data_IF_309216776461
#
_entry.id   IF_309216776461
#
_cell.length_a   1.000
_cell.length_b   1.000
_cell.length_c   1.000
_cell.angle_alpha   90.00
_cell.angle_beta   90.00
_cell.angle_gamma   90.00
#
_symmetry.space_group_name_H-M   'P 1'
#
loop_
_entity.id
_entity.type
_entity.pdbx_description
1 polymer ?
#
# COMPACT_ATOMS: atom_id res chain seq x y z
N UNK A 1 30.16 -6.47 13.19
CA UNK A 1 29.33 -5.18 12.37
C UNK A 1 28.17 -5.53 12.22
N UNK A 2 27.50 -6.04 13.01
CA UNK A 2 25.97 -6.19 13.09
C UNK A 2 25.38 -5.23 14.78
N UNK A 3 25.72 -4.84 15.60
CA UNK A 3 26.04 -3.85 16.66
C UNK A 3 25.44 -2.34 16.27
N UNK A 4 26.12 -1.94 15.74
CA UNK A 4 26.06 -0.57 14.82
C UNK A 4 24.90 -0.76 14.03
N UNK A 5 24.34 -1.48 13.41
CA UNK A 5 22.90 -1.32 12.70
C UNK A 5 21.99 -1.94 13.05
N UNK A 6 22.13 -2.44 14.26
CA UNK A 6 20.67 -2.83 15.13
C UNK A 6 20.58 -1.67 16.19
N UNK A 7 21.66 -0.76 16.36
CA UNK A 7 21.63 0.60 17.30
C UNK A 7 20.81 1.65 16.79
N UNK A 8 21.04 1.50 15.18
CA UNK A 8 20.52 3.23 14.38
C UNK A 8 18.93 2.38 14.04
N UNK A 9 18.90 0.89 14.29
CA UNK A 9 17.39 0.76 13.56
C UNK A 9 16.21 0.83 14.64
N UNK A 10 16.66 0.86 15.77
CA UNK A 10 15.83 0.96 17.22
C UNK A 10 15.52 2.35 17.19
N UNK A 11 17.04 3.48 17.06
CA UNK A 11 16.65 4.50 17.48
C UNK A 11 16.04 5.19 16.37
N UNK A 12 15.89 5.26 14.79
CA UNK A 12 14.75 5.73 13.64
C UNK A 12 13.45 5.24 14.24
N UNK A 13 13.12 3.56 14.60
CA UNK A 13 12.03 3.06 14.99
C UNK A 13 11.41 3.91 15.51
N UNK A 14 11.95 4.10 16.98
CA UNK A 14 11.64 4.84 18.06
C UNK A 14 11.21 6.58 17.54
N UNK A 15 12.18 7.19 16.65
CA UNK A 15 11.76 8.62 16.73
C UNK A 15 10.39 8.38 15.49
N UNK A 16 10.43 7.49 14.66
CA UNK A 16 9.23 7.39 13.76
C UNK A 16 8.26 7.50 14.83
N UNK A 17 7.68 6.50 15.70
CA UNK A 17 6.73 6.55 16.82
C UNK A 17 6.39 7.53 17.59
N UNK A 18 7.54 8.48 17.89
CA UNK A 18 6.96 10.13 18.39
C UNK A 18 6.40 11.03 17.22
N UNK A 19 6.85 10.86 16.00
CA UNK A 19 6.50 11.65 15.04
C UNK A 19 5.38 11.13 14.55
N UNK A 20 4.94 9.68 14.84
CA UNK A 20 3.36 9.23 14.85
C UNK A 20 2.17 9.69 15.64
N UNK A 21 3.05 10.20 16.85
CA UNK A 21 2.13 10.38 17.85
C UNK A 21 1.60 11.77 18.02
N UNK A 22 2.69 12.75 17.70
CA UNK A 22 2.94 13.82 17.38
C UNK A 22 1.38 14.61 16.38
N UNK A 23 1.52 13.34 15.23
CA UNK A 23 0.19 13.61 14.20
C UNK A 23 -0.94 12.76 14.92
N UNK A 24 -1.28 12.52 15.99
CA UNK A 24 -2.65 11.70 16.77
C UNK A 24 -2.68 10.55 16.23
N UNK A 25 -1.45 9.64 15.74
CA UNK A 25 -1.65 8.32 15.27
C UNK A 25 -0.83 6.94 16.35
N UNK A 26 -1.10 6.41 16.61
CA UNK A 26 -0.91 5.68 17.41
C UNK A 26 -0.27 4.63 16.64
N UNK A 27 0.74 3.87 16.62
CA UNK A 27 2.01 2.99 15.71
C UNK A 27 1.00 1.60 16.11
N UNK A 28 0.00 1.51 15.17
CA UNK A 28 -0.34 0.02 15.04
C UNK A 28 0.19 -1.22 14.33
N UNK A 29 0.78 -0.67 13.74
CA UNK A 29 1.34 -1.60 12.38
C UNK A 29 2.50 -1.65 12.68
N UNK A 30 2.91 -3.03 12.81
CA UNK A 30 4.28 -3.97 13.25
C UNK A 30 5.38 -3.91 12.22
N UNK A 31 6.24 -3.26 11.99
CA UNK A 31 7.44 -2.43 11.11
C UNK A 31 7.89 -3.90 10.70
N UNK A 32 7.79 -5.14 10.13
CA UNK A 32 8.02 -6.06 10.01
C UNK A 32 8.87 -6.24 8.43
N UNK A 33 8.67 -5.49 7.74
CA UNK A 33 8.87 -5.46 6.45
C UNK A 33 10.47 -5.00 6.43
N UNK A 34 11.18 -5.89 5.98
CA UNK A 34 12.68 -5.94 5.64
C UNK A 34 12.73 -4.34 4.65
N UNK A 35 14.00 -4.27 4.54
CA UNK A 35 14.46 -3.50 3.18
C UNK A 35 14.55 -4.45 1.95
N UNK A 36 14.82 -6.00 1.67
CA UNK A 36 15.41 -6.08 1.41
C UNK A 36 13.44 -7.23 0.78
N UNK A 37 12.87 -7.37 1.73
CA UNK A 37 11.56 -8.06 1.35
C UNK A 37 10.76 -6.82 0.43
N UNK A 38 10.89 -5.43 1.19
CA UNK A 38 10.26 -4.18 0.12
C UNK A 38 10.68 -4.75 -1.19
N UNK A 39 12.31 -4.47 -1.31
CA UNK A 39 13.07 -4.69 -2.71
C UNK A 39 12.67 -5.78 -3.69
N UNK A 40 12.51 -6.91 -2.68
CA UNK A 40 11.95 -8.56 -3.55
C UNK A 40 10.46 -7.83 -3.76
N UNK A 41 9.83 -7.44 -3.03
CA UNK A 41 8.45 -6.82 -3.52
C UNK A 41 8.30 -6.15 -5.23
N UNK A 42 9.02 -4.70 -4.77
CA UNK A 42 9.01 -4.00 -5.72
C UNK A 42 9.84 -4.77 -7.30
N UNK A 43 10.90 -5.03 -6.63
CA UNK A 43 11.57 -6.15 -8.47
C UNK A 43 10.57 -7.42 -8.42
N UNK A 44 9.43 -7.80 -8.16
CA UNK A 44 8.86 -8.49 -8.85
C UNK A 44 7.44 -8.42 -9.43
N UNK A 45 7.65 -6.77 -8.96
CA UNK A 45 6.57 -5.44 -10.03
C UNK A 45 7.03 -5.50 -11.19
N UNK A 46 8.03 -4.80 -11.18
CA UNK A 46 8.85 -4.07 -12.48
C UNK A 46 8.82 -5.44 -13.58
N UNK A 47 9.33 -6.97 -12.85
CA UNK A 47 9.55 -7.89 -13.67
C UNK A 47 7.94 -8.52 -14.93
N UNK A 48 6.72 -8.22 -14.12
CA UNK A 48 5.93 -8.47 -14.51
C UNK A 48 5.33 -7.62 -15.55
N UNK A 49 6.27 -6.54 -16.42
CA UNK A 49 5.98 -5.53 -17.43
C UNK A 49 5.62 -6.03 -19.06
N UNK A 50 5.03 -6.62 -19.23
CA UNK A 50 5.00 -7.23 -20.78
C UNK A 50 3.92 -5.71 -21.18
N UNK A 51 3.48 -4.77 -20.53
CA UNK A 51 3.74 -3.66 -21.71
C UNK A 51 4.28 -2.68 -22.33
N UNK A 52 5.67 -3.06 -21.65
CA UNK A 52 6.80 -2.21 -22.13
C UNK A 52 7.05 -3.12 -23.41
N UNK A 53 7.21 -4.46 -23.70
CA UNK A 53 7.34 -5.10 -24.97
C UNK A 53 6.46 -4.99 -26.25
N UNK A 54 5.13 -4.71 -25.58
CA UNK A 54 3.79 -5.18 -26.36
C UNK A 54 4.06 -3.15 -27.19
N UNK A 55 4.26 -2.20 -26.54
CA UNK A 55 4.78 -0.70 -26.46
C UNK A 55 5.47 -0.61 -27.39
N UNK A 56 6.61 -1.36 -27.33
CA UNK A 56 8.55 -0.79 -27.36
C UNK A 56 7.92 -0.72 -29.24
N UNK A 57 7.63 -2.17 -29.92
CA UNK A 57 7.28 -2.15 -31.21
C UNK A 57 6.73 -1.11 -31.91
N UNK A 58 5.24 -0.37 -31.09
CA UNK A 58 4.72 1.03 -31.20
C UNK A 58 5.72 2.11 -31.16
N UNK A 59 6.52 2.20 -30.11
CA UNK A 59 7.56 3.44 -30.11
C UNK A 59 8.46 3.16 -31.17
N UNK A 60 8.87 2.15 -31.48
CA UNK A 60 9.92 2.21 -32.70
C UNK A 60 9.07 2.71 -33.92
N UNK A 61 8.40 2.64 -34.06
CA UNK A 61 7.70 2.69 -35.37
C UNK A 61 7.35 3.90 -35.91
N UNK A 62 6.90 4.73 -34.43
CA UNK A 62 6.28 5.70 -34.48
C UNK A 62 7.40 7.12 -34.12
N UNK A 63 8.78 6.50 -33.36
CA UNK A 63 9.44 7.71 -33.31
C UNK A 63 10.87 7.02 -33.95
N UNK A 64 11.15 5.46 -34.58
CA UNK A 64 12.24 5.50 -34.95
C UNK A 64 13.04 5.42 -34.32
N UNK A 65 14.79 4.83 -34.96
CA UNK A 65 15.87 4.91 -34.14
C UNK A 65 15.94 5.78 -32.62
N UNK A 66 15.51 6.81 -32.80
CA UNK A 66 15.50 8.10 -31.53
C UNK A 66 15.10 7.59 -30.51
N UNK A 67 13.52 6.99 -30.41
CA UNK A 67 12.98 6.45 -29.50
C UNK A 67 14.00 5.86 -28.66
N UNK A 68 14.81 5.36 -28.34
CA UNK A 68 15.87 4.86 -27.60
C UNK A 68 16.08 6.04 -26.53
N UNK A 69 16.20 7.48 -26.90
CA UNK A 69 16.79 8.79 -26.05
C UNK A 69 15.71 9.11 -25.36
N UNK A 70 14.44 8.56 -25.47
CA UNK A 70 12.66 8.87 -24.60
C UNK A 70 13.12 8.35 -22.83
N UNK A 71 13.69 6.92 -23.44
CA UNK A 71 13.97 6.09 -21.85
C UNK A 71 14.90 7.03 -21.13
N UNK A 72 15.81 7.48 -21.41
CA UNK A 72 16.59 8.33 -20.62
C UNK A 72 15.73 9.30 -19.92
N UNK A 73 15.07 10.11 -20.67
CA UNK A 73 13.46 11.30 -20.13
C UNK A 73 13.11 10.82 -19.50
N UNK A 74 12.37 9.75 -19.60
CA UNK A 74 11.58 9.07 -18.37
C UNK A 74 11.79 8.26 -17.09
N UNK A 75 13.32 7.86 -17.19
CA UNK A 75 13.99 7.54 -16.05
C UNK A 75 14.50 8.76 -15.34
N UNK A 76 14.54 9.66 -15.65
CA UNK A 76 15.02 10.68 -15.07
C UNK A 76 13.98 11.44 -14.46
N UNK A 77 12.71 11.98 -15.37
CA UNK A 77 11.62 11.86 -14.74
C UNK A 77 10.69 11.14 -13.54
N UNK A 78 11.02 10.46 -14.04
CA UNK A 78 10.41 8.94 -12.54
C UNK A 78 11.39 9.42 -11.53
N UNK A 79 12.52 9.56 -11.85
CA UNK A 79 13.50 9.60 -10.84
C UNK A 79 13.22 10.97 -9.82
N UNK A 80 12.49 12.33 -10.43
CA UNK A 80 12.56 13.34 -9.65
C UNK A 80 10.76 13.20 -8.87
N UNK A 81 10.26 12.28 -9.50
CA UNK A 81 9.13 12.05 -8.66
C UNK A 81 9.43 11.27 -7.33
N UNK A 82 9.97 9.79 -7.65
CA UNK A 82 10.21 8.97 -6.42
C UNK A 82 11.05 9.78 -5.43
N UNK A 83 11.85 10.58 -6.10
CA UNK A 83 12.59 11.47 -5.18
C UNK A 83 11.43 12.58 -4.28
N UNK A 84 10.34 13.08 -4.61
CA UNK A 84 9.22 13.95 -4.11
C UNK A 84 8.59 13.28 -3.49
N UNK A 85 7.99 11.76 -3.56
CA UNK A 85 7.75 11.07 -2.49
C UNK A 85 8.51 10.62 -1.42
N UNK A 86 9.78 10.64 -1.73
CA UNK A 86 10.58 10.36 -0.46
C UNK A 86 10.99 11.65 0.21
N UNK A 87 10.78 12.18 -0.05
CA UNK A 87 10.31 13.65 1.04
C UNK A 87 9.71 13.70 1.67
N UNK A 88 8.31 13.58 0.83
CA UNK A 88 6.92 13.78 2.01
C UNK A 88 6.93 12.62 2.98
N UNK A 89 7.39 10.92 2.20
CA UNK A 89 7.49 10.11 2.96
C UNK A 89 8.28 9.83 4.92
N UNK A 90 9.60 11.14 3.87
CA UNK A 90 10.09 11.06 4.96
C UNK A 90 9.41 11.89 6.62
N UNK A 91 9.07 13.20 5.97
CA UNK A 91 8.13 13.94 6.83
C UNK A 91 7.06 13.00 7.49
N UNK A 92 6.10 11.99 7.17
CA UNK A 92 4.87 11.95 7.07
C UNK A 92 4.68 10.21 6.91
N UNK A 93 5.62 9.75 8.12
CA UNK A 93 5.61 8.08 8.37
C UNK A 93 4.33 7.74 8.77
N UNK A 94 3.13 7.57 7.94
CA UNK A 94 1.96 7.78 8.72
C UNK A 94 1.22 6.73 7.38
N UNK A 95 1.11 5.67 8.10
CA UNK A 95 -0.01 4.18 7.02
C UNK A 95 -0.94 4.88 6.54
N UNK A 96 -1.16 4.99 5.13
CA UNK A 96 -2.50 5.05 4.23
C UNK A 96 -2.23 6.12 2.99
N UNK A 97 -0.56 6.29 2.85
CA UNK A 97 0.10 6.96 1.38
C UNK A 97 -0.68 8.75 1.70
N UNK A 98 -1.13 8.39 0.21
CA UNK A 98 -1.73 9.67 -0.78
C UNK A 98 -3.26 10.15 -0.31
N UNK A 99 -3.67 9.40 0.75
CA UNK A 99 -5.12 9.68 1.47
C UNK A 99 -4.65 10.69 2.38
N UNK A 100 -3.79 9.98 3.44
CA UNK A 100 -3.68 10.70 4.50
C UNK A 100 -2.74 11.71 4.17
N UNK A 101 -1.77 11.92 3.79
CA UNK A 101 -0.44 12.99 2.74
C UNK A 101 -1.75 14.23 2.55
N UNK A 102 -2.65 13.68 1.70
CA UNK A 102 -3.50 14.74 0.86
C UNK A 102 -4.51 15.38 2.10
N UNK A 103 -5.07 14.09 2.87
CA UNK A 103 -5.76 14.96 4.42
C UNK A 103 -5.14 15.60 5.37
N UNK A 104 -3.79 15.28 5.67
CA UNK A 104 -2.95 16.50 6.55
C UNK A 104 -2.34 17.36 5.66
N UNK A 105 -1.89 17.45 4.24
CA UNK A 105 -1.63 18.52 3.84
C UNK A 105 -2.67 19.66 3.12
N UNK A 106 -3.29 19.24 2.86
CA UNK A 106 -4.53 19.95 2.24
C UNK A 106 -5.76 20.34 2.55
N UNK A 107 -6.59 19.09 3.46
CA UNK A 107 -7.53 19.13 3.96
C UNK A 107 -8.25 17.40 4.10
N UNK A 108 -9.72 17.74 4.89
CA UNK A 108 -10.54 16.19 4.54
C UNK A 108 -10.80 15.84 3.04
N UNK A 109 -11.70 17.02 2.59
CA UNK A 109 -11.75 17.14 1.23
C UNK A 109 -11.39 16.27 0.34
N UNK A 110 -10.45 16.86 0.30
CA UNK A 110 -9.02 16.77 -1.10
C UNK A 110 -9.06 14.94 -0.65
N UNK A 111 -8.25 15.30 0.77
CA UNK A 111 -7.56 13.52 1.16
C UNK A 111 -8.75 12.55 0.04
N UNK A 112 -10.08 12.98 0.74
CA UNK A 112 -11.21 11.72 0.30
C UNK A 112 -11.13 11.59 -1.36
N UNK A 113 -11.05 12.90 -2.11
CA UNK A 113 -10.97 12.84 -3.53
C UNK A 113 -9.64 11.97 -3.92
N UNK A 114 -9.03 12.36 -3.27
CA UNK A 114 -7.59 11.64 -3.87
C UNK A 114 -7.86 10.26 -3.67
N UNK A 115 -8.14 9.81 -2.77
CA UNK A 115 -8.35 8.47 -2.59
C UNK A 115 -9.17 8.08 -3.51
N UNK A 116 -10.54 8.05 -3.71
CA UNK A 116 -11.14 7.96 -5.57
C UNK A 116 -10.32 7.58 -6.22
N UNK A 117 -9.61 9.02 -6.55
CA UNK A 117 -8.68 9.09 -8.16
C UNK A 117 -7.69 7.64 -7.77
N UNK A 118 -6.99 7.44 -6.55
CA UNK A 118 -6.17 6.81 -6.67
C UNK A 118 -6.98 4.84 -6.63
N UNK A 119 -8.08 4.81 -6.15
CA UNK A 119 -8.46 3.61 -6.20
C UNK A 119 -8.87 3.47 -7.75
N UNK A 120 -9.53 4.19 -8.19
CA UNK A 120 -10.11 3.96 -9.92
C UNK A 120 -8.28 3.75 -10.90
N UNK A 121 -7.49 4.54 -10.60
CA UNK A 121 -6.44 4.55 -10.95
C UNK A 121 -5.85 3.24 -10.58
N UNK A 122 -5.67 2.36 -9.70
CA UNK A 122 -5.14 0.85 -9.18
C UNK A 122 -6.37 -0.18 -10.04
N UNK A 123 -7.59 0.56 -9.89
CA UNK A 123 -8.40 -0.66 -10.62
C UNK A 123 -7.90 -0.10 -12.47
N UNK A 124 -8.20 0.73 -12.86
CA UNK A 124 -7.46 0.75 -14.18
C UNK A 124 -6.18 0.28 -14.54
N UNK A 125 -5.12 0.54 -13.82
CA UNK A 125 -3.97 -0.37 -14.12
C UNK A 125 -4.12 -1.81 -14.22
N UNK A 126 -4.79 -2.46 -13.33
CA UNK A 126 -4.91 -3.80 -13.00
C UNK A 126 -5.73 -4.28 -14.50
N UNK A 127 -6.66 -3.72 -14.97
CA UNK A 127 -7.18 -4.19 -16.07
C UNK A 127 -6.51 -3.82 -17.23
N UNK A 128 -5.84 -2.76 -17.32
CA UNK A 128 -4.45 -2.32 -18.19
C UNK A 128 -3.38 -3.49 -18.47
N UNK A 129 -3.10 -3.65 -17.37
CA UNK A 129 -1.89 -4.98 -17.37
C UNK A 129 -2.37 -6.43 -18.00
N UNK A 130 -4.04 -6.37 -17.65
CA UNK A 130 -4.58 -7.77 -18.46
C UNK A 130 -5.22 -7.80 -19.62
N UNK A 131 -5.08 -6.35 -20.27
CA UNK A 131 -5.70 -6.78 -21.32
C UNK A 131 -4.21 -6.56 -22.67
N UNK A 132 -2.95 -5.64 -22.20
CA UNK A 132 -1.91 -5.79 -22.55
C UNK A 132 -1.34 -7.23 -22.71
N UNK A 133 -1.60 -8.39 -21.53
CA UNK A 133 -1.36 -9.64 -21.69
C UNK A 133 -2.14 -10.59 -22.60
N UNK A 134 -3.67 -10.40 -22.66
CA UNK A 134 -4.53 -11.23 -22.89
C UNK A 134 -4.12 -11.46 -24.71
N UNK A 135 -3.59 -10.60 -25.63
CA UNK A 135 -3.03 -11.33 -27.05
C UNK A 135 -2.06 -12.47 -26.78
N UNK A 136 -0.86 -12.57 -25.66
CA UNK A 136 -0.07 -13.20 -25.39
C UNK A 136 -0.91 -14.74 -25.11
N UNK A 137 -1.66 -14.57 -23.85
CA UNK A 137 -2.33 -15.35 -23.34
C UNK A 137 -3.30 -16.49 -24.13
N UNK A 138 -4.25 -15.13 -25.29
CA UNK A 138 -5.02 -15.84 -26.42
C UNK A 138 -4.16 -16.67 -27.78
N UNK A 139 -3.08 -16.57 -27.87
CA UNK A 139 -2.11 -16.90 -28.59
C UNK A 139 -1.53 -18.38 -27.98
N UNK A 140 -1.37 -18.55 -26.61
CA UNK A 140 -0.82 -19.68 -25.98
C UNK A 140 -1.84 -20.41 -26.40
N UNK A 141 -3.55 -20.58 -25.89
CA UNK A 141 -4.00 -21.48 -26.13
C UNK A 141 -4.81 -21.54 -27.32
N UNK A 142 -4.29 -20.85 -28.53
CA UNK A 142 -4.71 -21.10 -30.01
C UNK A 142 -6.13 -20.39 -30.42
N UNK A 143 -6.24 -19.12 -29.78
CA UNK A 143 -7.18 -18.15 -29.77
C UNK A 143 -6.99 -17.56 -30.26
N UNK A 144 -8.36 -17.14 -31.32
CA UNK A 144 -7.94 -16.22 -32.38
C UNK A 144 -7.43 -14.72 -31.69
N UNK A 145 -6.35 -14.27 -31.70
CA UNK A 145 -5.67 -13.08 -30.73
C UNK A 145 -6.33 -11.48 -31.31
N UNK A 146 -7.36 -11.59 -32.63
CA UNK A 146 -7.61 -10.68 -33.56
C UNK A 146 -9.17 -10.23 -33.24
N UNK A 147 -9.58 -10.96 -32.42
CA UNK A 147 -11.36 -11.07 -31.96
C UNK A 147 -10.88 -9.95 -30.96
N UNK A 148 -11.49 -8.69 -30.55
CA UNK A 148 -12.09 -8.06 -29.19
C UNK A 148 -12.54 -8.92 -28.19
N UNK A 149 -13.96 -9.45 -28.84
CA UNK A 149 -14.28 -10.29 -27.70
C UNK A 149 -13.65 -11.59 -27.35
N UNK A 150 -12.69 -11.67 -28.23
CA UNK A 150 -11.91 -13.07 -27.47
C UNK A 150 -10.89 -12.34 -26.52
N UNK A 151 -10.44 -11.25 -27.02
CA UNK A 151 -9.25 -10.55 -25.83
C UNK A 151 -10.09 -9.96 -24.64
N UNK A 152 -11.42 -9.23 -24.39
CA UNK A 152 -11.96 -9.35 -23.55
C UNK A 152 -12.56 -10.54 -22.64
N UNK A 153 -12.67 -11.43 -23.50
CA UNK A 153 -12.90 -12.79 -22.63
C UNK A 153 -11.76 -13.34 -21.78
N UNK A 154 -10.73 -13.63 -22.19
CA UNK A 154 -9.08 -13.65 -21.95
C UNK A 154 -9.22 -12.51 -20.58
N UNK A 155 -9.28 -11.04 -20.72
CA UNK A 155 -8.79 -10.34 -19.68
C UNK A 155 -9.40 -10.71 -18.92
N UNK A 156 -10.75 -10.69 -18.89
CA UNK A 156 -11.96 -11.20 -17.80
C UNK A 156 -11.41 -12.42 -16.69
N UNK A 157 -11.20 -13.48 -17.57
CA UNK A 157 -10.45 -14.71 -17.09
C UNK A 157 -9.12 -14.55 -15.89
N UNK A 158 -8.24 -13.57 -16.58
CA UNK A 158 -7.33 -13.25 -15.59
C UNK A 158 -7.39 -12.72 -14.79
N UNK A 159 -8.40 -11.60 -14.44
CA UNK A 159 -9.36 -10.85 -13.33
C UNK A 159 -9.20 -11.89 -12.83
N UNK A 160 -9.98 -12.92 -13.09
CA UNK A 160 -10.83 -13.78 -12.40
C UNK A 160 -9.97 -14.59 -11.35
N UNK A 161 -8.92 -15.33 -12.28
CA UNK A 161 -7.98 -15.95 -11.75
C UNK A 161 -7.06 -15.19 -10.89
N UNK A 162 -6.37 -13.71 -10.93
CA UNK A 162 -5.75 -13.42 -10.18
C UNK A 162 -6.77 -12.51 -8.45
N UNK A 163 -7.84 -12.78 -8.62
CA UNK A 163 -9.01 -12.29 -7.69
C UNK A 163 -9.06 -13.10 -6.62
N UNK A 164 -9.07 -14.68 -7.19
CA UNK A 164 -9.03 -16.12 -6.78
C UNK A 164 -8.21 -16.50 -5.78
N UNK A 165 -6.79 -15.63 -6.71
CA UNK A 165 -5.29 -16.44 -5.79
C UNK A 165 -5.18 -14.81 -4.66
N UNK A 166 -5.36 -13.62 -5.09
CA UNK A 166 -5.75 -12.67 -4.28
C UNK A 166 -6.38 -12.90 -2.45
N UNK A 167 -7.56 -13.83 -2.61
CA UNK A 167 -8.80 -14.00 -1.72
C UNK A 167 -8.42 -15.56 -0.65
N UNK A 168 -7.53 -16.18 -1.68
CA UNK A 168 -6.74 -17.54 -1.10
C UNK A 168 -5.43 -17.16 -0.36
N UNK A 169 -4.83 -16.25 -0.30
CA UNK A 169 -3.84 -16.11 0.06
C UNK A 169 -4.31 -14.85 1.08
N UNK A 170 -5.00 -14.22 1.38
CA UNK A 170 -5.38 -13.11 2.62
C UNK A 170 -6.26 -14.47 3.15
N UNK A 171 -6.91 -15.59 2.96
CA UNK A 171 -7.36 -16.22 4.07
C UNK A 171 -6.07 -17.50 4.42
N UNK A 172 -4.93 -17.58 3.68
CA UNK A 172 -4.03 -18.40 4.10
C UNK A 172 -3.04 -17.21 5.17
N UNK A 173 -3.24 -16.48 4.87
CA UNK A 173 -2.35 -15.18 6.01
C UNK A 173 -2.95 -15.59 7.23
N UNK A 174 -4.19 -15.20 7.11
CA UNK A 174 -5.29 -15.06 8.11
C UNK A 174 -5.81 -16.49 9.03
N UNK A 175 -5.43 -17.48 8.39
CA UNK A 175 -5.49 -18.58 9.09
C UNK A 175 -4.12 -19.08 9.67
N UNK A 176 -3.06 -18.62 9.25
CA UNK A 176 -1.79 -18.60 10.17
C UNK A 176 -1.58 -17.42 11.37
N UNK A 177 -1.99 -16.17 10.99
CA UNK A 177 -2.33 -15.87 11.60
C UNK A 177 -3.29 -16.10 13.12
N UNK A 178 -4.60 -16.57 12.59
CA UNK A 178 -5.26 -16.85 13.82
C UNK A 178 -4.96 -18.47 14.27
N UNK A 179 -4.02 -19.13 13.92
CA UNK A 179 -3.32 -20.48 14.77
C UNK A 179 -3.20 -19.96 15.79
N UNK A 180 -3.67 -21.46 16.81
CA UNK A 180 -3.51 -20.99 18.30
C UNK A 180 -2.13 -21.16 18.86
N UNK A 181 -1.28 -21.45 18.00
CA UNK A 181 0.17 -21.08 17.92
C UNK A 181 1.07 -19.64 18.44
N UNK A 182 0.07 -18.58 17.85
CA UNK A 182 0.47 -17.12 18.56
C UNK A 182 0.07 -17.31 19.56
N UNK A 183 -0.97 -17.93 20.37
CA UNK A 183 -1.66 -17.61 21.79
C UNK A 183 -0.62 -18.22 22.28
N UNK A 184 0.34 -19.35 22.28
CA UNK A 184 1.43 -19.92 23.38
C UNK A 184 2.88 -18.82 23.41
N UNK A 185 2.82 -17.79 22.59
CA UNK A 185 3.96 -16.71 23.14
C UNK A 185 3.42 -16.13 24.10
N UNK A 186 4.48 -15.59 25.00
CA UNK A 186 3.70 -15.04 26.69
C UNK A 186 4.02 -13.95 25.88
N UNK A 187 4.57 -13.16 25.13
CA UNK A 187 4.86 -11.88 24.98
C UNK A 187 3.63 -10.97 24.72
N UNK A 188 2.61 -11.28 24.43
CA UNK A 188 1.30 -10.82 24.00
C UNK A 188 0.37 -10.20 24.92
N UNK A 189 1.03 -10.63 26.29
CA UNK A 189 -0.25 -10.26 27.31
C UNK A 189 -0.05 -8.90 27.76
N UNK A 190 0.64 -8.10 27.46
CA UNK A 190 0.57 -6.59 27.94
C UNK A 190 0.46 -5.71 26.82
N UNK A 191 -0.23 -5.86 25.73
CA UNK A 191 -0.32 -4.65 24.67
C UNK A 191 -1.61 -4.00 24.09
N UNK A 192 -2.06 -3.33 24.18
CA UNK A 192 -3.77 -2.84 23.85
C UNK A 192 -4.39 -3.64 22.22
N UNK A 193 -3.14 -4.20 21.52
CA UNK A 193 -3.45 -5.14 20.35
C UNK A 193 -4.55 -5.96 19.84
N UNK A 194 -4.99 -6.44 21.08
CA UNK A 194 -6.34 -7.59 21.02
C UNK A 194 -7.42 -7.60 21.79
N UNK A 195 -8.03 -6.62 21.09
CA UNK A 195 -9.81 -6.51 21.05
C UNK A 195 -10.05 -6.24 19.95
N UNK A 196 -11.63 -6.91 19.43
CA UNK A 196 -11.53 -7.02 18.34
C UNK A 196 -12.22 -6.15 17.21
N UNK A 197 -11.33 -5.77 16.04
CA UNK A 197 -12.19 -4.92 15.34
C UNK A 197 -13.47 -5.07 14.35
N UNK A 198 -14.25 -5.55 15.48
CA UNK A 198 -15.87 -6.44 15.02
C UNK A 198 -16.48 -6.54 16.13
N UNK A 199 -17.77 -4.96 16.26
CA UNK A 199 -18.87 -4.76 16.76
C UNK A 199 -18.44 -3.97 18.35
N UNK A 200 -18.69 -2.57 18.48
CA UNK A 200 -19.28 -1.68 19.65
C UNK A 200 -18.98 -0.60 18.89
N UNK A 201 -19.98 -0.39 18.04
CA UNK A 201 -21.31 1.02 17.99
C UNK A 201 -21.87 0.88 19.51
N UNK A 202 -21.98 2.14 20.16
CA UNK A 202 -22.53 2.65 21.46
C UNK A 202 -22.13 1.51 22.94
N UNK A 203 -21.16 2.56 23.86
CA UNK A 203 -21.50 3.03 24.87
C UNK A 203 -20.01 3.70 24.97
N UNK A 204 -20.23 5.24 25.73
CA UNK A 204 -19.15 5.71 26.32
C UNK A 204 -20.33 6.44 27.33
N UNK A 205 -19.88 6.07 28.68
CA UNK A 205 -20.54 7.04 29.82
C UNK A 205 -19.05 7.32 30.28
N UNK A 206 -19.06 8.78 30.46
CA UNK A 206 -18.93 9.46 31.84
C UNK A 206 -17.03 9.69 31.84
N UNK A 207 -17.03 11.02 31.14
CA UNK A 207 -15.67 11.55 32.41
C UNK A 207 -16.07 12.84 32.88
N UNK A 208 -16.58 12.57 34.02
CA UNK A 208 -16.96 13.67 34.83
C UNK A 208 -15.74 14.72 34.96
N UNK A 209 -16.20 15.98 34.33
CA UNK A 209 -15.14 17.16 34.50
C UNK A 209 -15.37 17.21 36.20
N UNK A 210 -14.24 17.70 36.87
CA UNK A 210 -13.99 17.89 38.59
C UNK A 210 -13.98 19.14 38.33
N UNK A 211 -15.07 19.78 38.89
CA UNK A 211 -15.10 21.43 38.99
C UNK A 211 -14.39 21.62 40.41
N UNK A 212 -13.03 22.25 40.95
CA UNK A 212 -12.71 22.21 42.25
C UNK A 212 -13.59 23.00 43.10
N UNK A 213 -14.17 22.74 44.14
CA UNK A 213 -14.23 23.66 45.19
C UNK A 213 -13.57 24.49 46.23
N UNK A 214 -13.22 25.67 46.11
CA UNK A 214 -13.26 26.62 47.46
C UNK A 214 -13.96 26.77 48.73
N UNK A 215 -13.15 26.22 49.81
CA UNK A 215 -13.93 25.44 51.10
C UNK A 215 -15.08 26.98 51.51
N UNK A 216 -16.03 26.59 52.24
CA UNK A 216 -16.78 26.65 53.81
C UNK A 216 -16.40 27.89 54.24
N UNK A 217 -17.27 29.17 54.71
CA UNK A 217 -18.27 29.18 55.61
C UNK A 217 -19.48 30.10 55.72
N UNK A 218 -20.08 29.57 56.42
CA UNK A 218 -21.24 30.72 56.73
C UNK A 218 -20.87 31.33 58.17
N UNK A 219 -21.58 32.26 58.71
CA UNK A 219 -22.73 31.73 59.42
C UNK A 219 -24.15 32.28 58.80
#
# INVERSE_FOLDING_TARGET
MNDQTRLQTSSLSDEDAKDLEQLGYRQELSRNLSLFSNFAIAFSFISATTLIFSLFGYGLTTGGPAFIWSWHIVFIGQLLVALAMAEVASHYPIAGSIYQWGKHLVGEGYGWIAGWIYLVALLATVAAVDFGGAPYVAQLLGLPASSHGVLVAVTGGMVILQTIINILGVRLIAILTSSPFWRRIPSCHQGPCCTPWIGRTTDSPALHRRTGDPGQSSP
#
